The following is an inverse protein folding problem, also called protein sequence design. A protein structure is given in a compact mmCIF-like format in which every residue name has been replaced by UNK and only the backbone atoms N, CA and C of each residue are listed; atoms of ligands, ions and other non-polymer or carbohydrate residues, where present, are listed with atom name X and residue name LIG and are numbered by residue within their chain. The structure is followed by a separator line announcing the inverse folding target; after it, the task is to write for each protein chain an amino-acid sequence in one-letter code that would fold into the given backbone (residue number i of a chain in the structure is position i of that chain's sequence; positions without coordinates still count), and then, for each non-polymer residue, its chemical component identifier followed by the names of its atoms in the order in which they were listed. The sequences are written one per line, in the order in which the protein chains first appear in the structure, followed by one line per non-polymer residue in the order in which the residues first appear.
data_IF_545076043001
#
_entry.id   IF_545076043001
#
_cell.length_a   1.000
_cell.length_b   1.000
_cell.length_c   1.000
_cell.angle_alpha   90.00
_cell.angle_beta   90.00
_cell.angle_gamma   90.00
#
_symmetry.space_group_name_H-M   'P 1'
#
loop_
_entity.id
_entity.type
_entity.pdbx_description
1 polymer ?
#
# COMPACT_ATOMS: atom_id res chain seq x y z
N UNK A 1 4.87 -6.13 -8.98
CA UNK A 1 4.59 -4.65 -9.95
C UNK A 1 3.60 -3.64 -9.83
N UNK A 2 4.11 -2.57 -9.58
CA UNK A 2 3.33 -1.21 -9.42
C UNK A 2 2.60 -0.97 -10.25
N UNK A 3 1.10 -0.19 -9.74
CA UNK A 3 -0.11 -0.28 -10.50
C UNK A 3 -0.54 0.85 -9.56
N UNK A 4 -1.32 2.16 -9.85
CA UNK A 4 -1.90 3.48 -9.42
C UNK A 4 -3.49 3.66 -9.65
N UNK A 5 -3.68 2.97 -10.75
CA UNK A 5 -5.48 2.91 -11.33
C UNK A 5 -5.69 2.03 -11.73
N UNK A 6 -7.04 1.92 -11.87
CA UNK A 6 -7.85 0.60 -12.07
C UNK A 6 -7.15 0.28 -13.86
N UNK A 7 -6.55 1.01 -14.70
CA UNK A 7 -6.05 0.71 -16.25
C UNK A 7 -4.58 -0.12 -16.01
N UNK A 8 -4.21 0.99 -15.64
CA UNK A 8 -2.63 -0.04 -15.03
C UNK A 8 -3.08 -1.71 -14.43
N UNK A 9 -3.75 -1.64 -13.41
CA UNK A 9 -4.30 -2.93 -12.60
C UNK A 9 -4.66 -3.67 -13.91
N UNK A 10 -5.62 -3.63 -14.63
CA UNK A 10 -6.34 -4.67 -15.93
C UNK A 10 -5.02 -4.95 -16.89
N UNK A 11 -4.02 -3.95 -17.22
CA UNK A 11 -2.71 -4.72 -17.77
C UNK A 11 -2.25 -5.40 -17.01
N UNK A 12 -1.87 -5.21 -15.47
CA UNK A 12 -0.63 -6.12 -14.46
C UNK A 12 -1.70 -7.64 -14.57
N UNK A 13 -2.77 -7.39 -14.37
CA UNK A 13 -3.52 -8.68 -14.19
C UNK A 13 -3.56 -9.24 -15.59
N UNK A 14 -3.75 -9.12 -16.99
CA UNK A 14 -3.17 -10.12 -17.86
C UNK A 14 -1.51 -10.48 -17.80
N UNK A 15 -0.76 -10.40 -16.70
CA UNK A 15 0.51 -10.93 -16.83
C UNK A 15 0.97 -11.68 -15.35
N UNK A 16 1.79 -12.67 -15.38
CA UNK A 16 2.13 -13.82 -14.38
C UNK A 16 2.69 -12.66 -13.40
N UNK A 17 1.81 -12.06 -12.94
CA UNK A 17 2.58 -11.56 -11.57
C UNK A 17 2.60 -12.04 -10.66
N UNK A 18 3.52 -12.13 -9.54
CA UNK A 18 3.38 -12.76 -8.12
C UNK A 18 2.68 -11.92 -7.29
N UNK A 19 3.31 -10.91 -7.27
CA UNK A 19 3.19 -9.35 -6.35
C UNK A 19 2.80 -8.03 -7.19
N UNK A 20 1.64 -7.48 -6.29
CA UNK A 20 1.18 -6.08 -7.06
C UNK A 20 1.11 -5.51 -5.95
N UNK A 21 2.05 -3.99 -6.45
CA UNK A 21 2.09 -2.97 -5.41
C UNK A 21 0.82 -1.79 -5.89
N UNK A 22 0.36 -1.95 -4.98
CA UNK A 22 -0.61 -0.45 -5.14
C UNK A 22 -0.16 0.42 -4.39
N UNK A 23 0.29 1.48 -5.54
CA UNK A 23 0.69 3.01 -4.98
C UNK A 23 -0.29 4.27 -4.71
N UNK A 24 -0.33 4.49 -3.87
CA UNK A 24 -1.25 5.67 -3.25
C UNK A 24 -1.04 7.25 -3.36
N UNK A 25 0.36 7.13 -4.34
CA UNK A 25 0.65 8.46 -4.44
C UNK A 25 0.50 8.74 -5.79
N UNK A 26 -0.04 9.79 -6.09
CA UNK A 26 -0.28 10.06 -7.47
C UNK A 26 0.75 10.79 -7.90
N UNK A 27 1.93 9.90 -8.95
CA UNK A 27 3.27 10.62 -9.14
C UNK A 27 3.31 12.06 -10.07
N UNK A 28 2.11 12.74 -10.31
CA UNK A 28 1.94 14.04 -10.93
C UNK A 28 1.51 15.18 -9.76
N UNK A 29 0.89 14.83 -8.96
CA UNK A 29 0.41 15.94 -8.15
C UNK A 29 0.99 15.57 -6.76
N UNK A 30 2.06 14.35 -6.30
CA UNK A 30 2.20 13.88 -5.18
C UNK A 30 1.43 13.26 -4.34
N UNK A 31 0.21 13.72 -4.41
CA UNK A 31 -1.02 13.40 -3.29
C UNK A 31 -1.24 12.24 -3.49
N UNK A 32 -1.52 11.85 -1.76
CA UNK A 32 -1.52 10.26 -1.32
C UNK A 32 -3.32 10.29 -0.89
N UNK A 33 -4.14 8.82 -1.76
CA UNK A 33 -5.11 8.88 -1.77
C UNK A 33 -5.45 7.20 -1.19
N UNK A 34 -5.73 6.68 -0.08
CA UNK A 34 -6.16 5.14 0.17
C UNK A 34 -7.47 5.07 -0.03
N UNK A 35 -8.13 6.10 -1.11
CA UNK A 35 -9.26 5.30 -1.48
C UNK A 35 -8.77 4.67 -3.17
N UNK A 36 -7.66 4.70 -3.39
CA UNK A 36 -7.12 3.96 -4.63
C UNK A 36 -6.90 2.61 -4.14
N UNK A 37 -6.36 2.28 -3.24
CA UNK A 37 -6.44 0.78 -2.59
C UNK A 37 -7.50 0.32 -2.24
N UNK A 38 -8.57 1.07 -1.74
CA UNK A 38 -10.08 0.67 -1.26
C UNK A 38 -10.72 0.34 -2.40
N UNK A 39 -10.34 0.92 -3.73
CA UNK A 39 -11.19 0.69 -5.26
C UNK A 39 -10.65 -0.52 -5.75
N UNK A 40 -9.37 -0.38 -5.74
CA UNK A 40 -8.45 -1.86 -6.51
C UNK A 40 -8.51 -3.06 -6.32
N UNK A 41 -8.37 -3.12 -4.66
CA UNK A 41 -8.73 -4.05 -3.60
C UNK A 41 -9.72 -5.05 -4.56
N UNK A 42 -10.69 -4.80 -4.56
CA UNK A 42 -12.39 -5.34 -5.24
C UNK A 42 -11.71 -6.09 -6.76
N UNK A 43 -11.16 -5.61 -7.35
CA UNK A 43 -9.97 -6.19 -8.64
C UNK A 43 -9.65 -7.36 -8.51
N UNK A 44 -8.44 -6.90 -7.58
CA UNK A 44 -7.16 -7.86 -7.29
C UNK A 44 -7.65 -9.23 -7.18
N UNK A 45 -7.71 -10.61 -7.98
CA UNK A 45 -7.94 -12.02 -7.18
C UNK A 45 -7.28 -12.29 -5.94
N UNK A 46 -7.87 -13.01 -5.25
CA UNK A 46 -7.37 -13.49 -3.97
C UNK A 46 -5.80 -14.23 -3.92
N UNK A 47 -5.53 -14.64 -4.83
CA UNK A 47 -4.22 -15.88 -5.00
C UNK A 47 -3.02 -14.58 -5.09
N UNK A 48 -3.70 -13.24 -5.56
CA UNK A 48 -2.31 -12.36 -5.50
C UNK A 48 -1.90 -11.63 -4.10
N UNK A 49 -0.35 -11.84 -3.96
CA UNK A 49 -0.20 -10.96 -2.43
C UNK A 49 -0.32 -9.35 -3.08
N UNK A 50 -0.87 -8.58 -2.07
CA UNK A 50 -1.25 -7.21 -2.35
C UNK A 50 -0.04 -6.72 -1.40
N UNK A 51 0.50 -5.57 -2.11
CA UNK A 51 1.76 -4.56 -1.15
C UNK A 51 0.71 -3.51 -1.10
N UNK A 52 0.47 -3.00 -0.61
CA UNK A 52 -0.07 -1.05 -0.27
C UNK A 52 1.44 -0.22 0.13
N UNK A 53 1.22 0.72 -0.66
CA UNK A 53 2.72 1.69 -0.79
C UNK A 53 2.02 3.36 -0.75
N UNK A 54 3.12 3.99 0.06
CA UNK A 54 3.04 5.46 0.01
C UNK A 54 1.64 6.04 1.10
N UNK A 55 1.87 7.02 1.52
CA UNK A 55 0.66 7.01 2.84
C UNK A 55 1.23 7.01 4.39
N UNK A 56 1.47 5.76 4.47
CA UNK A 56 1.36 4.90 5.95
C UNK A 56 2.94 5.96 6.61
N UNK A 57 1.94 6.29 7.79
CA UNK A 57 2.73 6.87 8.51
C UNK A 57 2.99 6.32 9.95
N UNK A 58 1.55 5.85 10.51
CA UNK A 58 0.95 5.43 11.89
C UNK A 58 0.41 3.85 11.81
N UNK A 59 -0.48 3.35 12.88
CA UNK A 59 -0.58 2.49 13.43
C UNK A 59 -2.46 2.25 12.96
N UNK A 60 -2.88 4.03 12.91
CA UNK A 60 -4.77 4.39 12.07
C UNK A 60 -4.78 3.66 10.98
N UNK A 61 -3.42 4.20 10.07
CA UNK A 61 -3.42 4.00 8.57
C UNK A 61 -3.13 2.43 8.33
N UNK A 62 -2.33 1.69 9.38
CA UNK A 62 -2.25 0.18 8.84
C UNK A 62 -3.67 -0.50 9.77
N UNK A 63 -4.06 -0.19 10.21
CA UNK A 63 -5.67 -0.43 10.82
C UNK A 63 -6.71 -0.59 9.76
N UNK A 64 -6.47 0.83 9.29
CA UNK A 64 -7.30 0.78 7.88
C UNK A 64 -7.11 0.37 7.11
N UNK A 65 -5.88 0.14 6.67
CA UNK A 65 -5.62 -0.91 5.41
C UNK A 65 -6.02 -2.40 5.84
N UNK A 66 -5.17 -2.39 6.82
CA UNK A 66 -6.13 -3.97 7.10
C UNK A 66 -7.31 -4.29 6.80
N UNK A 67 -8.20 -3.43 7.43
CA UNK A 67 -9.67 -3.36 7.31
C UNK A 67 -10.48 -3.32 5.81
N UNK A 68 -9.58 -2.66 5.12
CA UNK A 68 -9.21 -2.71 3.44
C UNK A 68 -9.41 -4.52 2.83
N UNK A 69 -8.70 -5.06 3.78
CA UNK A 69 -7.90 -6.33 3.24
C UNK A 69 -6.72 -6.87 2.67
N UNK A 70 -5.96 -5.50 3.31
CA UNK A 70 -4.49 -5.45 3.57
C UNK A 70 -3.95 -6.00 4.03
N UNK A 71 -2.85 -7.25 3.52
CA UNK A 71 -1.85 -8.06 4.25
C UNK A 71 -0.41 -7.78 3.87
N UNK A 72 -0.30 -6.92 3.48
CA UNK A 72 0.95 -6.04 3.70
C UNK A 72 1.45 -4.84 3.13
N UNK A 73 2.16 -4.26 3.44
CA UNK A 73 2.32 -2.55 3.42
C UNK A 73 4.05 -2.62 3.03
N UNK A 74 4.36 -1.58 2.41
CA UNK A 74 5.76 -0.89 2.04
C UNK A 74 5.57 0.71 2.81
N UNK A 75 6.61 0.63 3.86
CA UNK A 75 6.23 2.05 4.90
C UNK A 75 7.90 2.72 4.69
N UNK A 76 8.62 3.68 3.96
CA UNK A 76 9.55 4.11 3.60
C UNK A 76 9.63 5.33 4.47
N UNK A 77 9.58 6.36 3.99
CA UNK A 77 9.42 8.56 4.68
C UNK A 77 9.00 8.30 6.05
N UNK A 78 8.11 7.60 6.34
CA UNK A 78 7.95 7.23 8.07
C UNK A 78 8.87 7.04 8.98
N UNK A 79 9.50 5.49 8.46
CA UNK A 79 11.02 5.43 9.52
C UNK A 79 12.09 6.25 9.26
N UNK A 80 12.21 6.53 7.82
CA UNK A 80 13.67 7.32 7.16
C UNK A 80 13.55 8.32 8.53
N UNK A 81 12.60 9.32 8.42
CA UNK A 81 12.03 10.63 9.39
C UNK A 81 12.30 10.50 10.90
N UNK A 82 12.33 8.76 11.26
CA UNK A 82 12.50 8.69 12.20
C UNK A 82 13.57 8.73 14.14
N UNK A 83 13.46 9.30 14.45
CA UNK A 83 14.66 9.35 15.32
C UNK A 83 15.66 7.82 15.79
N UNK A 84 14.19 6.89 16.25
CA UNK A 84 14.41 5.70 16.43
C UNK A 84 13.88 4.44 15.70
N UNK A 85 14.75 4.59 14.64
CA UNK A 85 13.28 3.15 13.69
C UNK A 85 12.59 2.04 14.45
N UNK A 86 13.43 1.80 15.27
CA UNK A 86 12.97 0.34 16.03
C UNK A 86 11.45 0.75 16.60
N UNK A 87 11.64 2.13 17.48
CA UNK A 87 10.28 2.50 18.19
C UNK A 87 9.45 2.76 17.34
N UNK A 88 9.74 3.41 16.44
CA UNK A 88 8.74 3.84 15.07
C UNK A 88 8.13 2.39 14.69
N UNK A 89 9.15 1.36 14.06
CA UNK A 89 8.52 0.74 13.94
C UNK A 89 7.16 -0.19 14.79
N UNK A 90 8.16 -0.41 15.88
CA UNK A 90 6.69 -0.75 16.72
C UNK A 90 5.13 0.07 16.96
N UNK A 91 5.68 1.39 17.02
CA UNK A 91 4.14 2.17 17.07
C UNK A 91 3.82 2.05 15.91
N UNK A 92 4.05 1.59 14.56
CA UNK A 92 3.27 1.51 13.31
C UNK A 92 2.80 0.17 13.48
N UNK A 93 3.23 -0.66 13.77
CA UNK A 93 3.00 -2.08 13.61
C UNK A 93 2.22 -2.88 14.82
N UNK A 94 2.20 -1.79 15.77
CA UNK A 94 1.15 -2.21 16.94
C UNK A 94 2.34 -3.47 17.76
N UNK A 95 3.08 -3.36 17.68
CA UNK A 95 4.41 -4.82 18.41
C UNK A 95 4.17 -3.85 19.90
#
# INVERSE_FOLDING_TARGET
MEVHDEKELKKVLTLKVPVIGINNRNLRTLEVDFKTTEKLFTLIPRDKIVVVESGIRNAQDVLFLKILGASSVLIGTAFMEAIDIKRKVEEVMGW
#
